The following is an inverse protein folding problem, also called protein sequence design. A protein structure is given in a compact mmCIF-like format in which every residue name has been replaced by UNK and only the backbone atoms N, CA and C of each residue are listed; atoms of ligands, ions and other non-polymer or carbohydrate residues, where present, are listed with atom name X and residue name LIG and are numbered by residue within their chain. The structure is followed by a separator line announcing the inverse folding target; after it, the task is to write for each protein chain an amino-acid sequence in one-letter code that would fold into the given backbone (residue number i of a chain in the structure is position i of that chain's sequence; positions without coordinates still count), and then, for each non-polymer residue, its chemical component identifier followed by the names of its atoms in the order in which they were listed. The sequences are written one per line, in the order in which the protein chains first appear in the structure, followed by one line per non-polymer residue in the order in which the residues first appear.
data_IF_818350786770
#
_entry.id   IF_818350786770
#
_cell.length_a   1.000
_cell.length_b   1.000
_cell.length_c   1.000
_cell.angle_alpha   90.00
_cell.angle_beta   90.00
_cell.angle_gamma   90.00
#
_symmetry.space_group_name_H-M   'P 1'
#
loop_
_entity.id
_entity.type
_entity.pdbx_description
1 polymer ?
#
# COMPACT_ATOMS: atom_id res chain seq x y z
N UNK A 1 29.52 0.18 15.19
CA UNK A 1 29.46 1.93 15.03
C UNK A 1 29.04 1.62 13.20
N UNK A 2 27.50 1.27 13.09
CA UNK A 2 27.43 2.03 11.57
C UNK A 2 26.00 2.97 11.80
N UNK A 3 26.64 4.22 11.97
CA UNK A 3 25.79 5.31 11.84
C UNK A 3 24.75 5.25 10.14
N UNK A 4 23.61 4.64 10.05
CA UNK A 4 23.05 4.94 9.10
C UNK A 4 22.12 6.05 8.73
N UNK A 5 22.93 6.97 8.12
CA UNK A 5 22.87 7.88 7.50
C UNK A 5 21.43 7.32 6.12
N UNK A 6 20.11 7.26 6.19
CA UNK A 6 19.47 7.20 5.38
C UNK A 6 19.46 8.14 4.47
N UNK A 7 20.24 7.75 3.43
CA UNK A 7 19.92 9.16 1.89
C UNK A 7 18.38 8.20 1.37
N UNK A 8 17.44 8.80 1.72
CA UNK A 8 16.55 8.96 0.95
C UNK A 8 16.69 9.39 -0.53
N UNK A 9 17.05 8.60 -1.21
CA UNK A 9 16.93 8.33 -2.48
C UNK A 9 15.58 8.44 -2.82
N UNK A 10 15.18 9.99 -3.84
CA UNK A 10 13.98 10.22 -4.26
C UNK A 10 14.20 9.54 -5.29
N UNK A 11 13.49 8.43 -5.31
CA UNK A 11 12.85 7.19 -6.37
C UNK A 11 11.51 7.73 -6.46
N UNK A 12 11.42 8.64 -7.57
CA UNK A 12 10.04 8.97 -7.80
C UNK A 12 9.96 7.97 -8.91
N UNK A 13 9.62 6.52 -9.34
CA UNK A 13 9.27 6.16 -10.21
C UNK A 13 7.64 5.77 -10.66
N UNK A 14 7.36 5.79 -11.45
CA UNK A 14 5.94 5.81 -11.99
C UNK A 14 5.68 4.66 -11.50
N UNK A 15 4.46 4.30 -10.05
CA UNK A 15 3.92 3.25 -9.65
C UNK A 15 3.00 3.29 -9.98
N UNK A 16 2.40 3.78 -10.81
CA UNK A 16 0.93 4.45 -11.59
C UNK A 16 -0.31 3.55 -11.40
N UNK A 17 -0.29 2.41 -10.84
CA UNK A 17 -1.62 1.32 -10.79
C UNK A 17 -1.69 0.75 -9.33
N UNK A 18 -0.71 0.88 -8.29
CA UNK A 18 -0.60 -0.17 -7.45
C UNK A 18 -0.74 0.71 -5.95
N UNK A 19 -1.45 1.34 -5.53
CA UNK A 19 -1.81 2.03 -4.12
C UNK A 19 -1.91 1.24 -3.30
N UNK A 20 -0.71 1.19 -2.54
CA UNK A 20 -0.78 0.44 -1.06
C UNK A 20 -1.08 1.09 0.09
N UNK A 21 -1.62 1.02 1.00
CA UNK A 21 -1.80 2.33 2.12
C UNK A 21 -1.06 2.80 2.72
N UNK A 22 -0.58 4.30 2.54
CA UNK A 22 0.20 4.97 2.38
C UNK A 22 0.90 5.41 3.78
N UNK A 23 1.56 4.54 4.91
CA UNK A 23 2.25 4.71 5.69
C UNK A 23 2.99 3.01 6.32
N UNK A 24 4.28 3.51 7.06
CA UNK A 24 5.02 2.59 7.79
C UNK A 24 4.05 1.16 8.31
N UNK A 25 2.72 1.79 9.67
CA UNK A 25 1.77 0.98 10.17
C UNK A 25 1.15 -0.06 9.26
N UNK A 26 0.19 1.28 8.30
CA UNK A 26 -0.44 0.20 7.60
C UNK A 26 0.15 -0.77 6.33
N UNK A 27 1.21 -0.14 5.91
CA UNK A 27 2.04 -0.68 5.01
C UNK A 27 2.77 -2.21 5.64
N UNK A 28 3.43 -2.18 6.93
CA UNK A 28 3.38 -3.34 7.45
C UNK A 28 2.29 -4.19 7.84
N UNK A 29 1.40 -3.47 8.03
CA UNK A 29 -0.04 -4.47 8.07
C UNK A 29 -0.58 -5.11 7.15
N UNK A 30 0.17 -4.37 5.72
CA UNK A 30 -1.09 -4.98 4.58
C UNK A 30 0.41 -6.18 3.94
N UNK A 31 1.70 -5.47 3.52
CA UNK A 31 2.68 -7.12 4.34
C UNK A 31 2.56 -8.13 4.73
N UNK A 32 2.26 -7.87 6.10
CA UNK A 32 2.36 -8.99 6.74
C UNK A 32 0.81 -10.06 6.56
N UNK A 33 -0.37 -9.41 6.47
CA UNK A 33 -1.72 -9.62 5.82
C UNK A 33 -1.08 -11.21 4.53
N UNK A 34 -0.59 -10.25 3.50
CA UNK A 34 0.04 -11.37 2.08
C UNK A 34 0.84 -12.14 2.46
N UNK A 35 1.61 -12.25 3.71
CA UNK A 35 2.50 -13.12 4.24
C UNK A 35 1.91 -14.46 4.54
N UNK A 36 0.85 -14.38 5.67
CA UNK A 36 0.19 -14.67 6.26
C UNK A 36 -1.42 -15.58 5.76
N UNK A 37 -1.54 -15.02 4.06
CA UNK A 37 -2.52 -15.48 3.68
C UNK A 37 -3.54 -15.22 3.87
N UNK A 38 -3.61 -13.75 4.42
CA UNK A 38 -4.91 -13.53 5.30
C UNK A 38 -5.92 -12.79 3.89
N UNK A 39 -7.36 -13.14 4.29
CA UNK A 39 -8.54 -13.17 3.76
C UNK A 39 -8.68 -11.49 2.96
N UNK A 40 -8.26 -10.79 4.18
CA UNK A 40 -8.43 -9.10 3.93
C UNK A 40 -7.13 -8.64 3.29
N UNK A 41 -6.03 -9.43 3.01
CA UNK A 41 -4.95 -9.13 2.18
C UNK A 41 -4.97 -8.42 1.18
N UNK A 42 -4.31 -7.29 0.51
CA UNK A 42 -4.65 -6.49 -0.52
C UNK A 42 -4.11 -7.59 -2.05
N UNK A 43 -4.82 -7.79 -3.02
CA UNK A 43 -4.13 -8.94 -3.50
C UNK A 43 -3.60 -8.36 -4.96
N UNK A 44 -3.59 -7.00 -5.20
CA UNK A 44 -3.04 -5.88 -5.86
C UNK A 44 -1.40 -6.29 -5.38
N UNK A 45 -1.48 -5.85 -3.75
CA UNK A 45 0.17 -5.94 -3.56
C UNK A 45 0.59 -7.68 -3.66
N UNK A 46 -0.62 -8.37 -3.63
CA UNK A 46 0.34 -10.06 -3.42
C UNK A 46 0.52 -10.02 -4.93
N UNK A 47 0.03 -10.14 -6.06
CA UNK A 47 0.01 -10.20 -7.96
C UNK A 47 1.17 -9.65 -7.90
N UNK A 48 1.11 -8.38 -7.51
CA UNK A 48 3.02 -7.73 -7.80
C UNK A 48 3.72 -8.13 -7.09
N UNK A 49 3.72 -8.17 -5.63
CA UNK A 49 5.01 -9.42 -5.27
C UNK A 49 5.48 -10.58 -5.94
N UNK A 50 4.16 -11.42 -6.06
CA UNK A 50 4.73 -12.83 -6.68
C UNK A 50 5.09 -12.47 -8.10
N UNK A 51 4.69 -11.56 -8.63
CA UNK A 51 5.79 -11.37 -10.11
C UNK A 51 6.73 -10.65 -10.07
N UNK A 52 7.05 -9.48 -9.30
CA UNK A 52 8.57 -9.20 -8.64
C UNK A 52 9.82 -10.04 -8.62
N UNK A 53 9.13 -10.95 -7.53
CA UNK A 53 9.72 -12.19 -6.85
C UNK A 53 9.85 -13.52 -7.91
N UNK A 54 8.72 -13.98 -8.49
CA UNK A 54 9.25 -14.85 -9.77
C UNK A 54 10.49 -14.43 -10.92
N UNK A 55 10.35 -12.78 -11.31
CA UNK A 55 11.85 -12.49 -12.03
C UNK A 55 12.52 -12.77 -11.75
N UNK A 56 12.77 -11.89 -9.88
CA UNK A 56 14.01 -12.38 -9.50
C UNK A 56 14.44 -13.78 -9.48
N UNK A 57 12.97 -14.63 -8.81
CA UNK A 57 13.78 -16.28 -9.22
C UNK A 57 14.08 -16.78 -10.33
N UNK A 58 13.81 -16.26 -11.58
CA UNK A 58 14.32 -16.97 -12.92
C UNK A 58 15.63 -16.14 -13.25
N UNK A 59 16.59 -15.39 -12.19
CA UNK A 59 17.84 -15.00 -12.76
C UNK A 59 18.30 -16.34 -12.54
N UNK A 60 18.23 -17.60 -11.20
CA UNK A 60 18.71 -18.71 -11.10
C UNK A 60 18.64 -19.13 -12.52
N UNK A 61 20.26 -19.79 -13.17
CA UNK A 61 19.89 -20.55 -14.20
C UNK A 61 19.32 -21.98 -14.32
N UNK A 62 19.13 -22.73 -12.80
CA UNK A 62 18.25 -23.56 -12.79
C UNK A 62 16.73 -23.94 -12.79
N UNK A 63 16.55 -22.57 -12.25
CA UNK A 63 15.02 -22.22 -12.73
C UNK A 63 14.58 -22.10 -14.22
N UNK A 64 13.33 -23.20 -14.81
CA UNK A 64 13.00 -22.68 -16.28
C UNK A 64 12.48 -21.53 -16.44
N UNK A 65 12.64 -20.47 -17.20
CA UNK A 65 11.89 -19.58 -17.74
C UNK A 65 10.67 -19.53 -17.63
N UNK A 66 9.98 -18.66 -16.99
CA UNK A 66 8.30 -18.61 -16.65
C UNK A 66 7.81 -19.55 -15.51
N UNK A 67 9.12 -20.44 -14.70
CA UNK A 67 8.18 -20.86 -13.79
C UNK A 67 8.23 -19.97 -12.18
N UNK A 68 9.32 -18.81 -12.49
CA UNK A 68 9.25 -18.47 -11.57
C UNK A 68 8.15 -17.93 -10.94
N UNK A 69 6.92 -17.56 -11.05
CA UNK A 69 6.03 -16.81 -10.49
C UNK A 69 5.42 -18.26 -9.61
N UNK A 70 5.14 -19.56 -10.04
CA UNK A 70 5.01 -20.63 -9.84
C UNK A 70 5.59 -21.03 -8.15
N UNK A 71 6.62 -20.75 -8.70
CA UNK A 71 7.53 -21.08 -7.02
C UNK A 71 7.50 -19.72 -6.39
N UNK A 72 7.43 -18.48 -6.93
CA UNK A 72 7.34 -17.50 -5.73
C UNK A 72 5.99 -17.55 -5.25
N UNK A 73 4.82 -18.12 -5.73
CA UNK A 73 3.55 -18.63 -5.08
C UNK A 73 3.48 -19.02 -4.18
N UNK A 74 4.29 -20.66 -4.88
CA UNK A 74 4.41 -21.88 -3.44
C UNK A 74 5.41 -21.20 -2.00
N UNK A 75 5.80 -20.78 -2.56
CA UNK A 75 6.99 -20.05 -0.77
C UNK A 75 5.72 -19.33 -0.30
N UNK A 76 5.15 -18.44 -1.39
CA UNK A 76 4.28 -17.69 -0.19
C UNK A 76 3.19 -18.22 0.61
N UNK A 77 2.42 -19.33 -0.44
CA UNK A 77 1.44 -20.43 0.29
C UNK A 77 1.75 -21.12 1.04
N UNK A 78 3.08 -21.86 0.90
CA UNK A 78 3.52 -22.21 2.49
C UNK A 78 3.54 -22.29 3.76
N UNK A 79 3.70 -20.43 3.44
CA UNK A 79 4.19 -19.77 4.59
C UNK A 79 6.09 -19.92 4.72
N UNK A 80 6.65 -20.18 3.82
CA UNK A 80 8.28 -20.71 4.22
C UNK A 80 8.80 -18.72 4.42
N UNK A 81 7.57 -17.82 3.25
CA UNK A 81 7.94 -16.54 3.20
C UNK A 81 7.66 -15.70 4.47
N UNK A 82 6.70 -16.14 5.57
CA UNK A 82 6.14 -15.75 6.08
C UNK A 82 7.66 -15.99 7.31
N UNK A 83 8.10 -17.51 7.40
CA UNK A 83 8.90 -17.80 8.21
C UNK A 83 10.23 -17.07 8.08
N UNK A 84 10.70 -16.47 6.82
CA UNK A 84 11.88 -15.90 6.34
C UNK A 84 11.39 -14.54 6.75
N UNK A 85 10.65 -14.09 6.68
CA UNK A 85 9.89 -12.50 7.34
C UNK A 85 10.44 -12.55 8.83
N UNK A 86 9.89 -13.32 9.08
CA UNK A 86 10.01 -13.69 10.98
C UNK A 86 11.36 -14.15 11.33
N UNK A 87 12.44 -14.29 10.92
CA UNK A 87 13.70 -14.47 10.87
C UNK A 87 14.18 -13.41 11.00
N UNK A 88 13.82 -12.67 9.80
CA UNK A 88 14.69 -11.40 9.28
C UNK A 88 14.54 -10.49 10.58
N UNK A 89 12.92 -10.26 11.77
CA UNK A 89 12.78 -9.25 11.99
C UNK A 89 13.21 -9.48 13.53
N UNK A 90 13.25 -10.97 13.57
CA UNK A 90 13.90 -11.56 14.90
C UNK A 90 15.56 -10.86 15.06
N UNK A 91 16.60 -11.22 14.06
CA UNK A 91 17.27 -10.81 13.94
C UNK A 91 17.89 -8.81 14.43
N UNK A 92 16.63 -8.28 13.67
CA UNK A 92 17.26 -6.84 13.72
C UNK A 92 16.04 -6.34 15.03
N UNK A 93 16.48 -7.69 16.29
CA UNK A 93 15.61 -7.11 17.06
C UNK A 93 14.34 -6.82 17.14
N UNK A 94 13.21 -7.84 17.14
CA UNK A 94 11.43 -7.50 16.93
C UNK A 94 11.01 -6.62 17.86
N UNK A 95 10.39 -5.28 17.38
CA UNK A 95 9.42 -5.20 17.97
C UNK A 95 8.25 -5.45 18.08
N UNK A 96 7.19 -5.76 19.56
CA UNK A 96 6.08 -6.42 19.42
C UNK A 96 5.36 -5.33 18.58
N UNK A 97 4.96 -5.98 17.49
CA UNK A 97 4.11 -5.09 16.62
C UNK A 97 2.33 -6.23 16.54
N UNK A 98 1.83 -5.22 16.35
CA UNK A 98 0.02 -6.44 16.74
C UNK A 98 -0.28 -5.69 15.26
N UNK A 99 0.04 -6.41 13.91
CA UNK A 99 -0.01 -6.02 12.72
C UNK A 99 -2.06 -5.98 12.36
N UNK A 100 -2.76 -6.88 13.19
CA UNK A 100 -4.50 -7.16 12.99
C UNK A 100 -4.93 -5.88 14.07
N UNK A 101 -4.36 -5.19 14.42
CA UNK A 101 -4.91 -4.19 15.47
C UNK A 101 -3.73 -3.04 15.47
N UNK A 102 -3.17 -2.70 14.31
CA UNK A 102 -2.01 -1.33 14.28
C UNK A 102 -2.79 -0.06 15.06
N UNK A 103 -1.37 0.51 15.85
CA UNK A 103 -1.64 1.70 16.56
C UNK A 103 -1.84 2.74 15.34
N UNK A 104 -3.11 2.92 14.78
CA UNK A 104 -3.37 4.61 13.43
C UNK A 104 -3.46 5.39 14.39
N UNK A 105 -3.42 6.76 13.85
CA UNK A 105 -3.78 8.50 14.51
C UNK A 105 -5.16 8.14 14.99
N UNK A 106 -5.69 8.67 16.09
CA UNK A 106 -6.71 9.06 16.40
C UNK A 106 -7.31 10.10 15.83
N UNK A 107 -6.91 11.14 15.09
CA UNK A 107 -7.67 12.31 14.61
C UNK A 107 -7.59 11.59 12.94
N UNK A 108 -8.85 10.93 12.52
CA UNK A 108 -9.71 9.80 11.37
C UNK A 108 -10.49 11.14 10.60
N UNK A 109 -10.13 11.17 9.45
CA UNK A 109 -11.01 12.20 8.64
C UNK A 109 -11.80 10.76 6.95
N UNK A 110 -12.71 10.71 6.91
CA UNK A 110 -12.96 9.81 5.94
C UNK A 110 -13.35 10.77 4.61
N UNK A 111 -12.56 9.97 3.42
CA UNK A 111 -13.08 10.89 2.34
C UNK A 111 -13.88 10.18 1.17
N UNK A 112 -15.13 10.64 1.12
CA UNK A 112 -16.13 10.55 0.41
C UNK A 112 -16.36 10.69 -1.07
N UNK A 113 -16.72 9.32 -1.43
CA UNK A 113 -17.42 9.67 -3.48
C UNK A 113 -18.05 10.77 -3.49
N UNK A 114 -18.03 11.52 -3.98
CA UNK A 114 -19.07 12.49 -4.37
C UNK A 114 -20.00 11.93 -5.16
N UNK A 115 -20.03 11.02 -5.69
CA UNK A 115 -21.07 10.24 -6.79
C UNK A 115 -20.71 9.00 -6.76
N UNK A 116 -22.00 8.03 -7.59
CA UNK A 116 -21.71 6.96 -7.89
C UNK A 116 -20.86 6.46 -9.17
N UNK A 117 -20.37 5.62 -9.22
CA UNK A 117 -19.79 5.19 -10.35
C UNK A 117 -18.42 3.67 -10.19
N UNK A 118 -17.43 4.32 -10.95
CA UNK A 118 -16.11 3.26 -10.93
C UNK A 118 -15.30 4.23 -10.50
N UNK A 119 -14.37 3.57 -9.76
CA UNK A 119 -13.37 3.95 -9.53
C UNK A 119 -12.20 3.72 -10.40
N UNK A 120 -11.68 5.45 -11.48
CA UNK A 120 -11.34 5.01 -12.71
C UNK A 120 -9.85 5.38 -12.72
N UNK A 121 -9.41 6.04 -11.78
CA UNK A 121 -8.30 6.62 -11.27
C UNK A 121 -7.64 7.19 -10.47
N UNK A 122 -6.47 6.73 -9.36
CA UNK A 122 -6.20 7.51 -8.14
C UNK A 122 -4.68 7.62 -8.24
N UNK A 123 -4.86 9.12 -8.13
CA UNK A 123 -3.47 10.12 -8.30
C UNK A 123 -2.53 9.20 -6.73
N UNK A 124 -1.61 8.30 -7.41
CA UNK A 124 -0.51 8.15 -6.31
C UNK A 124 0.24 9.63 -5.70
N UNK A 125 0.96 10.26 -6.31
CA UNK A 125 1.70 11.33 -5.93
C UNK A 125 0.82 12.25 -5.08
N UNK A 126 -0.66 12.77 -5.44
CA UNK A 126 -1.51 13.18 -4.70
C UNK A 126 -2.10 12.39 -3.31
N UNK A 127 -2.05 11.13 -3.07
CA UNK A 127 -2.33 10.44 -2.01
C UNK A 127 -1.44 10.37 -1.23
N UNK A 128 0.25 10.40 -1.61
CA UNK A 128 1.33 10.73 -0.71
C UNK A 128 1.73 12.20 -0.18
N UNK A 129 1.12 12.92 -1.23
CA UNK A 129 1.08 14.39 -0.49
C UNK A 129 0.46 14.48 0.45
N UNK A 130 -1.11 14.55 0.36
CA UNK A 130 -1.97 13.95 1.88
C UNK A 130 -1.56 13.46 2.75
N UNK A 131 -1.25 12.13 2.55
CA UNK A 131 -0.32 10.82 3.74
C UNK A 131 0.97 12.05 4.66
N UNK A 132 1.66 12.44 3.48
CA UNK A 132 2.93 13.26 4.12
C UNK A 132 2.54 14.89 4.96
N UNK A 133 1.27 15.34 4.68
CA UNK A 133 1.08 16.33 5.63
C UNK A 133 -0.59 16.00 6.89
N UNK A 134 -0.28 14.52 6.77
CA UNK A 134 -1.13 13.93 7.37
C UNK A 134 -0.06 13.31 8.73
N UNK A 135 1.36 13.75 8.50
CA UNK A 135 2.30 13.57 9.09
C UNK A 135 3.63 12.58 9.02
N UNK A 136 2.95 11.33 7.84
CA UNK A 136 3.91 10.87 7.03
C UNK A 136 5.44 10.68 6.76
N UNK A 137 6.36 10.12 6.84
CA UNK A 137 6.45 8.60 7.38
C UNK A 137 7.42 9.36 8.97
N UNK A 138 6.85 10.69 9.38
CA UNK A 138 7.60 11.12 10.32
C UNK A 138 7.21 10.55 11.94
N UNK A 139 5.94 10.14 11.68
CA UNK A 139 4.74 9.74 12.52
C UNK A 139 4.40 8.45 12.27
N UNK A 140 4.77 7.15 12.55
CA UNK A 140 3.99 6.09 12.36
C UNK A 140 2.93 5.74 11.96
N UNK A 141 2.62 6.32 12.92
CA UNK A 141 0.56 5.97 13.10
C UNK A 141 -0.27 6.88 11.91
N UNK A 142 0.41 7.59 10.98
CA UNK A 142 -0.46 8.52 10.60
C UNK A 142 -0.46 8.70 9.39
N UNK A 143 -1.21 8.56 8.46
CA UNK A 143 -1.41 8.02 6.48
C UNK A 143 -2.79 8.16 6.27
N UNK A 144 -2.47 7.12 4.91
CA UNK A 144 -3.72 6.86 4.48
C UNK A 144 -3.95 5.20 4.67
N UNK A 145 -5.28 4.97 4.98
CA UNK A 145 -5.83 3.79 4.85
C UNK A 145 -7.08 3.65 3.44
N UNK A 146 -6.39 3.13 2.82
CA UNK A 146 -7.60 2.72 1.21
C UNK A 146 -8.55 2.03 1.53
N UNK A 147 -9.89 2.11 1.24
CA UNK A 147 -10.51 1.51 1.04
C UNK A 147 -11.36 0.83 -0.14
N UNK A 148 -11.01 1.87 -1.06
CA UNK A 148 -11.63 1.45 -2.54
C UNK A 148 -10.30 1.43 -3.33
N UNK A 149 -10.02 0.29 -4.19
CA UNK A 149 -9.62 0.33 -5.02
C UNK A 149 -9.76 1.09 -6.75
N UNK A 150 -8.67 0.59 -7.51
CA UNK A 150 -8.87 0.67 -8.69
C UNK A 150 -9.83 0.16 -9.53
N UNK A 151 -10.94 0.37 -9.92
CA UNK A 151 -11.94 -0.50 -10.81
C UNK A 151 -13.39 -1.40 -9.50
N UNK A 152 -12.71 -0.44 -8.96
CA UNK A 152 -14.05 -0.87 -7.14
C UNK A 152 -15.21 0.30 -7.50
N UNK A 153 -16.45 -0.33 -7.65
CA UNK A 153 -17.84 0.26 -7.61
C UNK A 153 -18.26 0.95 -6.38
N UNK A 154 -18.69 2.29 -6.46
CA UNK A 154 -18.84 3.27 -5.34
C UNK A 154 -20.28 3.68 -5.63
N UNK A 155 -20.66 4.13 -4.54
CA UNK A 155 -21.88 4.88 -4.21
C UNK A 155 -21.83 5.95 -3.53
N UNK A 156 -22.39 7.40 -4.00
CA UNK A 156 -22.19 8.45 -3.51
C UNK A 156 -22.55 8.29 -1.84
N UNK A 157 -21.57 9.02 -1.14
CA UNK A 157 -21.30 9.21 0.17
C UNK A 157 -20.69 7.39 1.08
N UNK A 158 -20.04 7.02 0.00
CA UNK A 158 -19.33 5.70 0.61
C UNK A 158 -17.86 6.14 0.31
N UNK A 159 -17.29 5.64 1.45
CA UNK A 159 -16.04 5.77 1.92
C UNK A 159 -14.38 5.46 0.99
N UNK A 160 -13.73 6.56 0.34
CA UNK A 160 -12.65 6.33 -0.79
C UNK A 160 -11.46 5.56 0.35
N UNK A 161 -11.38 5.91 1.37
CA UNK A 161 -10.11 6.15 2.20
C UNK A 161 -10.23 6.92 3.28
N UNK A 162 -9.61 6.73 4.19
CA UNK A 162 -9.28 7.37 5.44
C UNK A 162 -7.88 8.41 5.90
N UNK A 163 -8.25 9.51 6.46
CA UNK A 163 -7.12 9.62 6.75
C UNK A 163 -6.70 10.27 8.18
N UNK A 164 -5.54 9.17 8.58
CA UNK A 164 -5.24 8.93 9.98
C UNK A 164 -4.40 10.11 10.27
N UNK A 165 -4.34 11.01 11.61
CA UNK A 165 -3.30 11.70 11.94
C UNK A 165 -3.10 11.86 13.46
N UNK A 166 -2.19 12.26 14.11
CA UNK A 166 -2.39 12.51 15.79
C UNK A 166 -2.12 14.08 15.75
N UNK A 167 -1.67 14.52 14.82
CA UNK A 167 -1.04 15.92 15.14
C UNK A 167 -2.16 17.16 14.74
N UNK A 168 -3.03 18.01 15.37
CA UNK A 168 -4.17 18.33 14.48
C UNK A 168 -4.00 19.55 13.96
N UNK A 169 -2.34 20.34 13.59
CA UNK A 169 -1.80 20.96 12.76
C UNK A 169 -2.19 20.29 11.22
N UNK A 170 -1.01 19.06 11.14
CA UNK A 170 -1.07 18.54 9.94
C UNK A 170 -2.49 17.36 9.68
N UNK A 171 -3.15 17.23 10.77
CA UNK A 171 -4.58 17.17 10.12
C UNK A 171 -5.27 18.09 9.23
N UNK A 172 -5.21 18.99 9.93
CA UNK A 172 -5.84 20.33 9.00
C UNK A 172 -5.29 20.82 7.36
N UNK A 173 -3.79 20.43 7.49
CA UNK A 173 -3.49 20.63 6.36
C UNK A 173 -3.52 19.49 5.02
N UNK A 174 -3.51 18.46 5.86
CA UNK A 174 -3.84 17.40 5.10
C UNK A 174 -5.39 17.04 4.25
N UNK A 175 -6.53 17.59 5.69
CA UNK A 175 -7.29 17.47 5.48
C UNK A 175 -8.07 18.80 4.07
N UNK A 176 -7.39 19.94 4.37
CA UNK A 176 -7.22 21.14 2.71
C UNK A 176 -7.01 20.77 1.88
N UNK A 177 -5.76 19.90 2.05
CA UNK A 177 -5.30 19.76 0.27
C UNK A 177 -6.12 18.68 0.24
N UNK A 178 -6.74 17.64 0.43
CA UNK A 178 -7.81 16.43 0.26
C UNK A 178 -9.02 16.92 -0.31
N UNK A 179 -9.43 18.28 0.20
CA UNK A 179 -11.03 18.92 -0.27
C UNK A 179 -10.57 19.89 -1.36
N UNK A 180 -9.52 20.00 -1.37
CA UNK A 180 -8.75 20.77 -3.14
C UNK A 180 -8.92 19.82 -4.12
N UNK A 181 -8.54 18.33 -4.10
CA UNK A 181 -8.20 17.14 -4.62
C UNK A 181 -8.08 15.99 -3.88
N UNK A 182 -8.87 14.89 -3.87
CA UNK A 182 -9.01 13.97 -3.20
C UNK A 182 -7.88 12.49 -3.45
N UNK A 183 -7.62 12.80 -5.36
CA UNK A 183 -6.70 12.06 -5.44
C UNK A 183 -7.60 11.01 -6.19
N UNK A 184 -9.21 10.82 -6.00
CA UNK A 184 -9.54 9.88 -6.41
C UNK A 184 -10.28 10.25 -8.13
N UNK A 185 -10.67 9.41 -9.06
CA UNK A 185 -11.32 9.93 -9.95
C UNK A 185 -12.92 9.05 -10.18
N UNK A 186 -13.68 9.16 -10.09
CA UNK A 186 -14.94 8.01 -10.34
C UNK A 186 -15.66 8.64 -11.63
N UNK A 187 -15.59 7.53 -12.59
CA UNK A 187 -16.57 7.77 -13.98
C UNK A 187 -17.32 6.26 -14.15
N UNK A 188 -17.57 5.91 -15.41
CA UNK A 188 -17.26 4.51 -15.96
C UNK A 188 -16.74 3.32 -16.11
N UNK A 189 -16.79 2.42 -16.30
CA UNK A 189 -15.98 1.28 -16.41
C UNK A 189 -15.17 1.08 -17.72
N UNK A 190 -15.49 1.90 -18.85
CA UNK A 190 -14.89 2.17 -19.84
C UNK A 190 -13.45 3.11 -19.65
N UNK A 191 -13.88 4.08 -18.93
CA UNK A 191 -12.90 5.31 -18.66
C UNK A 191 -11.51 4.77 -18.00
N UNK A 192 -11.75 3.28 -17.59
CA UNK A 192 -10.39 2.54 -16.82
C UNK A 192 -9.24 2.39 -17.74
N UNK A 193 -7.97 3.23 -17.52
CA UNK A 193 -6.84 2.91 -18.38
C UNK A 193 -6.15 2.16 -17.34
N UNK A 194 -6.24 0.91 -17.67
CA UNK A 194 -4.84 -0.45 -17.36
C UNK A 194 -3.94 0.19 -17.83
N UNK A 195 -2.93 0.80 -17.44
CA UNK A 195 -1.45 1.07 -17.44
C UNK A 195 -0.56 -0.35 -16.91
N UNK A 196 -0.98 -1.50 -17.43
CA UNK A 196 -0.23 -2.25 -17.25
C UNK A 196 0.86 -2.15 -18.35
N UNK A 197 2.25 -2.26 -18.27
CA UNK A 197 3.05 -2.47 -18.68
C UNK A 197 3.15 -4.02 -18.73
N UNK A 198 3.00 -4.74 -19.69
CA UNK A 198 3.50 -6.04 -19.99
C UNK A 198 4.78 -6.16 -20.11
N UNK A 199 5.96 -6.54 -19.38
CA UNK A 199 7.17 -7.09 -19.60
C UNK A 199 7.06 -8.30 -20.14
#
# INVERSE_FOLDING_TARGET
FFSSRRRHTRYIGDWSSDVCSSDLVMEARDVMRVLENDPLAPMDLRQKALRLAGRLIEYDPDVRGGEGFAIARDILDSGRALAQMNAIIEAQGSRQFDHKNPPLGSLVYEVKAPVSGVVVSIDNLQIASIARLAGAPKVPSAGIDLVCKLGDKVEAGQTLYRIHSEIQADFVFAKKLCDKASGYQIGREEEIHHVFVEF
#
